data_IF_568547470181
#
_entry.id   IF_568547470181
#
_cell.length_a   1.000
_cell.length_b   1.000
_cell.length_c   1.000
_cell.angle_alpha   90.00
_cell.angle_beta   90.00
_cell.angle_gamma   90.00
#
_symmetry.space_group_name_H-M   'P 1'
#
loop_
_entity.id
_entity.type
_entity.pdbx_description
1 polymer ?
#
# COMPACT_ATOMS: atom_id res chain seq x y z
N UNK A 1 44.10 5.16 -17.87
CA UNK A 1 43.62 5.28 -18.87
C UNK A 1 42.50 6.01 -18.94
N UNK A 2 42.10 7.02 -19.50
CA UNK A 2 40.86 7.88 -19.02
C UNK A 2 39.97 6.80 -20.37
N UNK A 3 38.27 6.33 -20.02
CA UNK A 3 37.60 6.04 -21.07
C UNK A 3 37.03 7.05 -21.44
N UNK A 4 36.96 6.89 -22.98
CA UNK A 4 36.41 8.15 -23.63
C UNK A 4 34.72 7.98 -23.97
N UNK A 5 34.19 8.96 -22.92
CA UNK A 5 32.92 9.44 -22.93
C UNK A 5 32.15 8.57 -24.25
N UNK A 6 30.96 7.70 -23.96
CA UNK A 6 29.76 7.38 -24.85
C UNK A 6 29.76 8.59 -25.43
N UNK A 7 29.33 8.91 -26.80
CA UNK A 7 28.22 9.38 -27.93
C UNK A 7 26.88 9.72 -27.22
N UNK A 8 26.33 8.31 -26.91
CA UNK A 8 25.15 8.19 -26.39
C UNK A 8 25.48 7.04 -25.70
N UNK A 9 24.09 7.16 -25.04
CA UNK A 9 23.18 5.92 -23.23
C UNK A 9 22.06 5.84 -23.61
N UNK A 10 22.70 3.74 -23.70
CA UNK A 10 21.41 3.08 -23.42
C UNK A 10 20.50 3.27 -21.97
N UNK A 11 19.15 1.95 -21.95
CA UNK A 11 18.97 2.27 -21.42
C UNK A 11 19.36 1.85 -19.66
N UNK A 12 20.20 0.81 -20.02
CA UNK A 12 21.14 0.62 -18.73
C UNK A 12 22.66 1.56 -18.44
N UNK A 13 22.53 2.31 -19.40
CA UNK A 13 24.32 3.06 -19.41
C UNK A 13 23.79 4.88 -18.40
N UNK A 14 22.71 5.00 -18.83
CA UNK A 14 21.93 6.24 -18.34
C UNK A 14 21.82 5.95 -16.87
N UNK A 15 20.93 4.89 -16.60
CA UNK A 15 20.66 5.06 -14.97
C UNK A 15 21.98 5.16 -14.24
N UNK A 16 22.78 4.19 -14.80
CA UNK A 16 23.98 3.81 -14.34
C UNK A 16 25.10 5.42 -13.89
N UNK A 17 24.80 5.88 -15.01
CA UNK A 17 25.56 7.00 -15.42
C UNK A 17 24.82 8.03 -14.29
N UNK A 18 24.10 8.12 -13.56
CA UNK A 18 23.61 8.73 -12.91
C UNK A 18 23.67 8.44 -11.05
N UNK A 19 23.75 7.13 -11.17
CA UNK A 19 23.82 6.14 -10.02
C UNK A 19 22.48 6.21 -9.47
N UNK A 20 21.55 5.87 -10.27
CA UNK A 20 20.33 5.59 -10.53
C UNK A 20 20.06 3.91 -10.66
N UNK A 21 18.99 3.68 -9.63
CA UNK A 21 18.14 2.39 -9.74
C UNK A 21 17.00 2.61 -10.76
N UNK A 22 16.80 1.45 -11.27
CA UNK A 22 15.83 1.52 -12.82
C UNK A 22 14.51 2.01 -12.38
N UNK A 23 14.32 1.74 -11.37
CA UNK A 23 12.82 2.79 -10.85
C UNK A 23 12.52 4.00 -10.50
N UNK A 24 14.19 4.39 -10.08
CA UNK A 24 14.21 6.04 -9.42
C UNK A 24 14.35 6.56 -11.23
N UNK A 25 15.08 5.69 -12.36
CA UNK A 25 15.03 6.47 -13.45
C UNK A 25 13.59 6.42 -13.85
N UNK A 26 13.09 5.72 -14.09
CA UNK A 26 11.45 5.64 -14.45
C UNK A 26 10.89 6.17 -14.01
N UNK A 27 10.79 6.66 -12.71
CA UNK A 27 10.13 7.78 -11.91
C UNK A 27 10.54 8.72 -12.62
N UNK A 28 11.98 9.34 -12.20
CA UNK A 28 11.98 10.65 -13.17
C UNK A 28 11.62 10.80 -14.55
N UNK A 29 11.62 9.83 -15.36
CA UNK A 29 10.99 9.83 -17.13
C UNK A 29 9.25 10.26 -16.51
N UNK A 30 8.68 9.38 -15.43
CA UNK A 30 7.43 9.74 -15.72
C UNK A 30 7.13 10.87 -14.84
N UNK A 31 8.01 11.64 -14.58
CA UNK A 31 7.86 13.16 -13.41
C UNK A 31 7.87 14.33 -14.72
N UNK A 32 8.55 13.80 -15.91
CA UNK A 32 9.22 14.64 -16.86
C UNK A 32 10.32 15.26 -16.73
N UNK A 33 11.36 14.71 -15.49
CA UNK A 33 12.80 15.38 -14.76
C UNK A 33 14.02 14.80 -15.85
N UNK A 34 13.09 13.59 -16.53
CA UNK A 34 14.65 13.13 -17.77
C UNK A 34 13.48 12.95 -18.60
N UNK A 35 13.82 13.45 -20.05
CA UNK A 35 13.32 13.22 -21.20
C UNK A 35 13.23 12.11 -21.97
N UNK A 36 12.49 11.75 -22.94
CA UNK A 36 12.29 10.72 -23.96
C UNK A 36 13.57 10.43 -24.33
N UNK A 37 14.14 9.38 -25.14
CA UNK A 37 15.20 9.18 -26.24
C UNK A 37 15.07 10.65 -27.25
N UNK A 38 16.04 10.87 -27.21
CA UNK A 38 16.34 12.28 -28.15
C UNK A 38 17.05 11.66 -29.55
N UNK A 39 17.76 10.34 -29.25
CA UNK A 39 18.38 9.60 -30.42
C UNK A 39 17.76 9.07 -31.18
N UNK A 40 18.01 8.97 -32.86
CA UNK A 40 16.85 8.80 -33.70
C UNK A 40 16.25 7.21 -33.89
N UNK A 41 17.38 6.28 -33.05
CA UNK A 41 17.13 5.14 -32.89
C UNK A 41 15.87 4.70 -31.99
N UNK A 42 15.37 6.05 -31.07
CA UNK A 42 14.26 5.94 -30.55
C UNK A 42 14.13 5.19 -28.53
N UNK A 43 16.01 4.75 -28.71
CA UNK A 43 15.80 4.40 -27.40
C UNK A 43 17.45 4.41 -26.74
N UNK A 44 17.94 5.78 -27.00
CA UNK A 44 19.22 5.99 -26.93
C UNK A 44 19.26 7.49 -25.94
N UNK A 45 19.58 8.02 -25.57
CA UNK A 45 20.02 9.41 -25.17
C UNK A 45 21.02 9.86 -25.41
N UNK A 46 21.45 11.34 -26.07
CA UNK A 46 22.38 12.06 -26.36
C UNK A 46 23.42 12.59 -24.78
N UNK A 47 24.32 12.00 -24.98
CA UNK A 47 25.42 12.83 -24.20
C UNK A 47 24.97 14.25 -23.57
N UNK A 48 24.72 15.13 -24.28
CA UNK A 48 23.77 16.35 -23.71
C UNK A 48 23.00 16.33 -22.73
N UNK A 49 21.82 14.98 -23.02
CA UNK A 49 20.31 14.73 -22.21
C UNK A 49 21.10 14.08 -20.89
N UNK A 50 21.93 13.38 -20.98
CA UNK A 50 22.74 12.78 -20.09
C UNK A 50 23.99 13.74 -18.81
N UNK A 51 24.53 14.58 -20.05
CA UNK A 51 25.13 16.26 -18.77
C UNK A 51 23.68 16.88 -18.19
N UNK A 52 23.20 17.20 -18.77
CA UNK A 52 21.69 18.48 -18.09
C UNK A 52 21.54 17.50 -16.88
N UNK A 53 21.09 15.82 -16.83
CA UNK A 53 20.33 15.11 -16.18
C UNK A 53 21.58 14.72 -14.92
N UNK A 54 22.18 15.22 -14.95
CA UNK A 54 23.80 14.72 -14.15
C UNK A 54 23.97 16.30 -13.23
N UNK A 55 24.16 17.43 -13.81
CA UNK A 55 23.76 18.47 -13.74
C UNK A 55 22.41 19.22 -12.96
N UNK A 56 21.30 18.36 -12.29
CA UNK A 56 20.40 18.41 -11.69
C UNK A 56 19.94 16.99 -11.18
N UNK A 57 21.26 16.40 -10.71
CA UNK A 57 20.59 15.39 -10.54
C UNK A 57 20.26 15.25 -8.52
N UNK A 58 20.20 16.07 -8.04
CA UNK A 58 20.07 16.27 -6.81
C UNK A 58 18.51 16.73 -7.00
N UNK A 59 18.22 17.62 -7.66
CA UNK A 59 16.68 18.02 -7.82
C UNK A 59 15.73 16.84 -8.26
N UNK A 60 16.43 15.39 -9.10
CA UNK A 60 15.70 14.38 -9.56
C UNK A 60 15.77 13.52 -8.39
N UNK A 61 16.51 13.34 -7.75
CA UNK A 61 16.63 12.49 -6.67
C UNK A 61 15.66 12.87 -5.38
N UNK A 62 15.97 14.37 -5.01
CA UNK A 62 14.52 15.02 -4.21
C UNK A 62 13.48 14.52 -4.80
N UNK A 63 13.40 14.85 -6.24
CA UNK A 63 11.31 14.58 -6.64
C UNK A 63 11.16 13.32 -6.89
N UNK A 64 12.01 12.26 -6.59
CA UNK A 64 12.22 10.98 -7.34
C UNK A 64 11.59 10.11 -5.91
N UNK A 65 12.45 10.73 -4.24
CA UNK A 65 12.51 10.40 -3.56
C UNK A 65 12.89 9.01 -3.02
N UNK A 66 12.56 8.38 -1.82
CA UNK A 66 13.39 7.39 -1.45
C UNK A 66 13.08 5.90 -1.29
N UNK A 67 11.93 5.87 -1.56
CA UNK A 67 10.77 4.42 -1.50
C UNK A 67 10.81 4.06 -2.81
N UNK A 68 10.54 2.91 -3.62
CA UNK A 68 9.96 2.54 -4.71
C UNK A 68 8.30 2.52 -4.49
N UNK A 69 7.85 2.28 -5.23
CA UNK A 69 5.91 1.80 -5.18
C UNK A 69 5.91 -0.02 -4.55
N UNK A 70 5.46 -0.29 -3.72
CA UNK A 70 4.90 -1.16 -3.14
C UNK A 70 4.45 -1.99 -2.89
N UNK A 71 3.91 -3.46 -2.36
CA UNK A 71 2.71 -3.89 -2.23
C UNK A 71 2.81 -3.89 -0.42
N UNK A 72 1.59 -3.96 -0.65
CA UNK A 72 1.06 -3.82 0.99
C UNK A 72 2.12 -4.28 2.22
N UNK A 73 2.14 -5.50 2.25
CA UNK A 73 3.62 -6.37 3.01
C UNK A 73 4.85 -5.43 3.06
N UNK A 74 5.40 -4.90 2.08
CA UNK A 74 6.55 -4.03 2.16
C UNK A 74 6.39 -2.44 2.32
N UNK A 75 5.23 -1.86 1.93
CA UNK A 75 4.95 -0.64 2.72
C UNK A 75 4.18 -1.34 4.09
N UNK A 76 3.86 -1.61 4.80
CA UNK A 76 4.11 -2.16 6.05
C UNK A 76 5.13 -2.32 7.17
N UNK A 77 6.16 -2.98 6.30
CA UNK A 77 7.54 -2.81 6.73
C UNK A 77 8.09 -1.23 6.47
N UNK A 78 8.05 -0.33 5.84
CA UNK A 78 8.64 0.84 5.71
C UNK A 78 7.87 1.72 6.60
N UNK A 79 6.13 1.41 6.57
CA UNK A 79 5.58 2.10 7.96
C UNK A 79 5.82 1.98 9.19
N UNK A 80 6.24 0.56 9.53
CA UNK A 80 6.79 0.20 10.70
C UNK A 80 7.90 0.62 11.26
N UNK A 81 8.95 0.53 10.60
CA UNK A 81 10.36 1.10 10.78
C UNK A 81 10.15 2.70 11.24
N UNK A 82 9.35 3.28 10.21
CA UNK A 82 9.57 4.63 10.36
C UNK A 82 8.96 5.35 12.01
N UNK A 83 7.56 4.03 12.30
CA UNK A 83 6.49 5.11 13.18
C UNK A 83 7.19 4.26 14.19
N UNK A 84 8.27 3.25 14.47
CA UNK A 84 8.62 2.54 15.85
C UNK A 84 8.02 1.37 16.44
N UNK A 85 6.47 0.80 14.97
CA UNK A 85 5.54 0.14 15.61
C UNK A 85 5.47 -1.28 15.02
N UNK A 86 5.08 -2.47 15.06
CA UNK A 86 4.67 -3.06 14.04
C UNK A 86 3.54 -2.84 13.43
N UNK A 87 3.11 -3.23 11.74
CA UNK A 87 1.82 -2.45 10.79
C UNK A 87 1.80 -3.87 10.36
N UNK A 88 0.45 -4.12 10.47
CA UNK A 88 -0.32 -5.22 9.43
C UNK A 88 -0.25 -4.79 7.71
N UNK A 89 -0.24 -5.81 6.95
CA UNK A 89 -0.84 -5.11 5.63
C UNK A 89 -1.82 -4.72 5.28
N UNK A 90 -3.36 -5.24 6.31
CA UNK A 90 -4.11 -5.04 6.22
C UNK A 90 -4.44 -3.19 7.27
N UNK A 91 -3.48 -3.01 7.44
CA UNK A 91 -3.87 -1.45 8.19
C UNK A 91 -3.30 -0.69 6.89
N UNK A 92 -2.20 -0.91 5.94
CA UNK A 92 -2.25 -0.32 4.74
C UNK A 92 -3.35 -0.63 3.97
N UNK A 93 -3.48 -1.86 3.65
CA UNK A 93 -4.78 -1.79 2.73
C UNK A 93 -5.96 -0.97 2.95
N UNK A 94 -6.09 -0.82 4.24
CA UNK A 94 -7.19 0.53 5.15
C UNK A 94 -7.08 1.24 4.71
N UNK A 95 -5.34 2.12 5.05
CA UNK A 95 -4.86 3.08 4.71
C UNK A 95 -4.84 3.85 3.09
N UNK A 96 -4.70 2.89 2.51
CA UNK A 96 -5.31 2.92 0.54
C UNK A 96 -6.92 3.00 0.42
N UNK A 97 -7.47 2.11 1.13
CA UNK A 97 -9.23 2.15 1.11
C UNK A 97 -9.77 3.61 1.54
N UNK A 98 -8.70 4.35 2.41
CA UNK A 98 -8.95 5.74 2.96
C UNK A 98 -8.60 6.85 1.76
N UNK A 99 -7.82 6.39 0.85
CA UNK A 99 -7.04 7.33 0.40
C UNK A 99 -5.77 8.08 0.62
N UNK A 100 -5.94 7.50 1.72
CA UNK A 100 -4.37 8.49 2.49
C UNK A 100 -3.13 7.52 2.17
N UNK A 101 -3.06 6.49 1.86
CA UNK A 101 -1.62 6.39 0.89
C UNK A 101 -1.93 5.72 -0.52
N UNK A 102 -2.17 7.10 -0.98
CA UNK A 102 -2.87 6.60 -2.67
C UNK A 102 -1.91 4.80 -3.59
N UNK A 103 -2.87 4.59 -3.99
CA UNK A 103 -3.01 3.16 -4.75
C UNK A 103 -2.60 3.93 -6.31
N UNK A 104 -1.24 3.03 -7.12
CA UNK A 104 -0.94 3.77 -7.97
C UNK A 104 -1.08 2.83 -8.68
N UNK A 105 -1.04 1.54 -8.72
CA UNK A 105 -1.70 0.52 -9.80
C UNK A 105 -1.49 -0.69 -9.05
N UNK A 106 -1.38 -2.05 -9.99
CA UNK A 106 -1.62 -3.40 -9.24
C UNK A 106 -0.17 -4.30 -9.77
N UNK A 107 -0.03 -5.20 -9.24
CA UNK A 107 0.87 -6.13 -9.88
C UNK A 107 0.40 -7.63 -9.43
N UNK A 108 0.07 -7.98 -10.52
CA UNK A 108 -0.13 -9.53 -10.34
C UNK A 108 -1.73 -9.96 -9.45
N UNK A 109 -1.84 -8.98 -9.54
CA UNK A 109 -3.69 -8.73 -8.79
C UNK A 109 -3.66 -7.74 -7.51
N UNK A 110 -2.65 -7.94 -6.69
CA UNK A 110 -2.28 -7.15 -5.69
C UNK A 110 -1.85 -5.55 -6.06
N UNK A 111 -2.47 -4.41 -5.15
CA UNK A 111 -2.42 -3.13 -5.05
C UNK A 111 -0.92 -2.79 -4.34
N UNK A 112 -0.30 -1.71 -5.54
CA UNK A 112 0.93 -0.81 -5.07
C UNK A 112 0.05 0.23 -4.64
N UNK A 113 1.23 0.53 -3.74
CA UNK A 113 1.15 2.12 -2.60
C UNK A 113 2.29 3.10 -3.46
N UNK A 114 1.89 3.60 -3.42
CA UNK A 114 2.90 5.16 -3.38
C UNK A 114 4.26 5.36 -2.72
N UNK A 115 5.43 5.01 -2.72
CA UNK A 115 6.27 5.05 -2.24
C UNK A 115 6.78 6.63 -1.67
N UNK A 116 6.38 7.92 -2.41
CA UNK A 116 6.58 9.25 -1.77
C UNK A 116 5.78 9.63 -0.88
N UNK A 117 4.31 8.59 -1.04
CA UNK A 117 3.28 9.04 0.24
C UNK A 117 3.72 8.34 1.33
N UNK A 118 3.97 7.16 1.12
CA UNK A 118 4.62 6.12 1.95
C UNK A 118 5.76 6.92 3.17
N UNK A 119 6.88 7.55 2.21
CA UNK A 119 8.00 8.39 2.91
C UNK A 119 7.35 9.53 3.47
N UNK A 120 6.12 9.87 2.79
CA UNK A 120 5.59 11.19 3.38
C UNK A 120 4.62 11.34 4.60
N UNK A 121 4.23 10.26 5.06
CA UNK A 121 3.04 9.44 5.71
C UNK A 121 3.25 9.91 7.30
N UNK A 122 2.97 10.82 8.00
CA UNK A 122 3.16 11.47 9.18
C UNK A 122 2.13 11.11 10.19
N UNK A 123 0.54 10.77 10.05
CA UNK A 123 -0.48 10.52 10.88
C UNK A 123 -0.26 9.53 11.87
N UNK A 124 -0.15 9.06 12.40
CA UNK A 124 -0.04 8.36 13.90
C UNK A 124 -1.54 7.96 13.98
N UNK A 125 -2.39 9.11 14.32
CA UNK A 125 -3.95 8.81 14.75
C UNK A 125 -4.46 7.72 13.66
N UNK A 126 -4.52 8.34 12.56
CA UNK A 126 -4.70 7.34 11.14
C UNK A 126 -4.07 6.14 10.80
N UNK A 127 -2.81 6.27 11.51
CA UNK A 127 -2.21 4.69 11.41
C UNK A 127 -2.91 3.70 12.02
N UNK A 128 -3.19 4.31 13.19
CA UNK A 128 -3.70 3.57 14.83
C UNK A 128 -5.17 3.08 14.13
N UNK A 129 -5.68 4.43 13.48
CA UNK A 129 -7.34 3.79 13.93
C UNK A 129 -7.47 2.94 12.14
N UNK A 130 -6.13 2.91 11.02
CA UNK A 130 -6.50 1.72 10.10
C UNK A 130 -5.79 0.35 10.58
N UNK A 131 -4.92 0.10 11.15
CA UNK A 131 -4.76 -0.85 12.20
C UNK A 131 -5.74 -1.57 13.00
N UNK A 132 -6.47 -0.45 13.84
CA UNK A 132 -7.66 -1.20 13.99
C UNK A 132 -8.34 -2.06 13.41
N UNK A 133 -9.23 -0.89 11.99
CA UNK A 133 -9.89 -1.37 11.51
C UNK A 133 -9.52 -2.44 10.21
N UNK A 134 -8.57 -2.21 9.61
CA UNK A 134 -7.95 -3.72 8.84
C UNK A 134 -7.59 -4.76 9.67
N UNK A 135 -8.10 -5.29 10.93
CA UNK A 135 -8.19 -6.19 11.46
C UNK A 135 -9.90 -6.94 11.50
N UNK A 136 -10.75 -5.83 11.25
CA UNK A 136 -12.36 -6.08 11.17
C UNK A 136 -12.03 -6.65 9.83
N UNK A 137 -13.26 -7.65 9.68
CA UNK A 137 -13.71 -8.38 8.51
C UNK A 137 -15.05 -7.18 8.04
N UNK A 138 -14.71 -6.73 6.56
CA UNK A 138 -16.01 -6.27 6.40
C UNK A 138 -17.32 -7.23 6.39
N UNK A 139 -18.05 -6.87 6.33
CA UNK A 139 -19.68 -7.29 6.01
C UNK A 139 -19.85 -8.56 5.72
N UNK A 140 -19.28 -8.47 4.39
CA UNK A 140 -19.52 -9.55 3.19
C UNK A 140 -18.28 -10.49 3.67
N UNK A 141 -17.32 -10.13 4.05
CA UNK A 141 -15.83 -11.16 5.08
C UNK A 141 -16.07 -11.47 6.04
N UNK A 142 -16.64 -11.01 7.03
CA UNK A 142 -17.36 -11.54 7.96
C UNK A 142 -18.52 -12.89 7.78
N UNK A 143 -19.34 -12.70 6.72
CA UNK A 143 -20.36 -13.52 6.20
C UNK A 143 -19.82 -14.61 5.91
N UNK A 144 -19.14 -14.54 4.74
CA UNK A 144 -18.27 -15.36 4.38
C UNK A 144 -17.53 -16.35 5.30
N UNK A 145 -16.61 -15.95 6.04
CA UNK A 145 -15.91 -16.46 7.40
C UNK A 145 -17.04 -16.91 8.53
N UNK A 146 -18.06 -16.68 8.73
CA UNK A 146 -18.80 -17.13 9.55
C UNK A 146 -19.95 -18.07 8.49
N UNK A 147 -20.05 -18.44 7.85
CA UNK A 147 -20.94 -19.07 6.30
C UNK A 147 -22.27 -18.69 6.66
N UNK A 148 -22.05 -17.59 6.89
CA UNK A 148 -23.60 -17.08 6.73
C UNK A 148 -24.23 -16.25 5.99
N UNK A 149 -25.23 -15.65 5.64
CA UNK A 149 -25.59 -14.84 4.72
C UNK A 149 -25.74 -13.24 4.98
N UNK A 150 -24.63 -12.55 4.58
CA UNK A 150 -24.89 -10.89 4.55
C UNK A 150 -26.00 -10.07 5.41
N UNK A 151 -27.10 -10.79 4.82
CA UNK A 151 -28.74 -10.56 5.59
C UNK A 151 -28.46 -10.95 6.88
N UNK A 152 -28.23 -12.05 7.39
CA UNK A 152 -28.71 -13.04 8.57
C UNK A 152 -27.46 -11.90 9.54
N UNK A 153 -26.80 -11.45 9.22
CA UNK A 153 -25.94 -10.84 10.08
C UNK A 153 -26.52 -9.35 10.65
N UNK A 154 -27.29 -8.88 9.43
CA UNK A 154 -27.86 -7.17 9.74
C UNK A 154 -29.29 -8.03 10.73
N UNK A 155 -29.87 -8.93 10.83
CA UNK A 155 -31.07 -9.55 11.83
C UNK A 155 -30.14 -9.73 13.55
N UNK A 156 -29.24 -10.53 13.17
CA UNK A 156 -27.85 -10.36 14.16
C UNK A 156 -27.63 -8.94 15.10
N UNK A 157 -27.15 -8.25 14.28
CA UNK A 157 -26.55 -7.37 14.70
C UNK A 157 -28.47 -6.44 15.06
N UNK A 158 -29.49 -6.31 14.70
CA UNK A 158 -30.77 -5.49 14.59
C UNK A 158 -31.21 -5.86 16.75
N UNK A 159 -31.16 -6.97 16.50
CA UNK A 159 -31.44 -7.82 17.76
C UNK A 159 -30.60 -7.08 18.89
N UNK A 160 -31.99 -6.67 19.70
CA UNK A 160 -31.94 -5.92 20.89
C UNK A 160 -31.62 -6.63 22.36
N UNK A 161 -32.17 -7.84 22.13
CA UNK A 161 -32.22 -9.08 23.01
C UNK A 161 -30.73 -9.69 23.02
N UNK A 162 -30.02 -8.84 22.23
CA UNK A 162 -28.84 -9.74 22.45
C UNK A 162 -27.11 -8.61 22.87
N UNK A 163 -27.06 -8.61 24.25
CA UNK A 163 -25.76 -8.39 24.57
C UNK A 163 -24.53 -8.44 24.31
N UNK A 164 -24.20 -7.49 23.22
CA UNK A 164 -23.03 -7.40 22.47
C UNK A 164 -21.92 -6.98 23.36
N UNK A 165 -21.99 -5.94 24.44
CA UNK A 165 -20.83 -5.67 25.29
C UNK A 165 -20.56 -7.03 26.22
N UNK A 166 -21.48 -7.49 26.72
CA UNK A 166 -21.26 -8.25 27.67
C UNK A 166 -20.51 -9.75 27.07
N UNK A 167 -20.88 -10.48 25.80
CA UNK A 167 -20.33 -10.86 24.62
C UNK A 167 -18.66 -10.85 24.79
N UNK A 168 -18.42 -9.46 23.90
CA UNK A 168 -17.02 -9.21 23.77
C UNK A 168 -15.99 -8.81 25.28
N UNK A 169 -16.73 -8.42 26.55
CA UNK A 169 -16.23 -8.69 27.73
C UNK A 169 -15.63 -9.91 28.17
N UNK A 170 -16.42 -11.11 26.94
CA UNK A 170 -16.50 -12.94 28.15
C UNK A 170 -14.81 -12.99 28.15
N UNK A 171 -14.34 -13.77 28.99
CA UNK A 171 -12.69 -14.02 29.07
C UNK A 171 -12.48 -15.77 28.09
N UNK A 172 -11.76 -15.29 27.28
CA UNK A 172 -11.66 -16.44 27.04
C UNK A 172 -11.74 -17.78 27.87
N UNK A 173 -12.25 -19.07 27.55
CA UNK A 173 -12.39 -20.46 28.61
C UNK A 173 -14.03 -20.14 29.39
N UNK A 174 -14.22 -19.25 29.23
CA UNK A 174 -15.69 -18.56 30.10
C UNK A 174 -16.92 -19.29 28.72
N UNK A 175 -18.12 -20.01 29.20
CA UNK A 175 -18.74 -19.95 28.70
C UNK A 175 -19.32 -18.60 28.05
N UNK A 176 -20.13 -18.89 26.49
CA UNK A 176 -20.44 -17.32 26.01
C UNK A 176 -22.04 -17.33 27.14
N UNK A 177 -22.16 -15.66 26.76
CA UNK A 177 -23.60 -15.56 27.51
C UNK A 177 -24.64 -15.87 26.19
N UNK A 178 -24.25 -15.93 25.11
CA UNK A 178 -25.07 -16.86 23.92
C UNK A 178 -25.78 -18.05 24.27
N UNK A 179 -24.61 -18.78 24.88
CA UNK A 179 -24.86 -20.70 24.97
C UNK A 179 -26.37 -20.89 25.53
N UNK A 180 -27.20 -19.78 25.85
CA UNK A 180 -28.55 -20.60 27.02
C UNK A 180 -29.60 -19.84 25.62
N UNK A 181 -28.95 -19.26 24.67
CA UNK A 181 -29.98 -18.62 23.68
C UNK A 181 -30.62 -20.09 22.96
N UNK A 182 -32.30 -19.80 22.91
CA UNK A 182 -33.04 -21.08 22.90
C UNK A 182 -32.78 -21.10 21.22
N UNK A 183 -32.26 -22.54 20.75
CA UNK A 183 -32.86 -22.34 19.67
C UNK A 183 -33.87 -22.17 18.42
N UNK A 184 -33.39 -21.59 17.51
CA UNK A 184 -35.09 -21.03 16.43
C UNK A 184 -35.72 -21.53 16.53
N UNK A 185 -36.97 -21.46 16.94
CA UNK A 185 -38.49 -22.40 16.94
C UNK A 185 -38.94 -22.05 15.46
N UNK A 186 -38.72 -23.33 14.44
CA UNK A 186 -38.96 -23.12 13.51
C UNK A 186 -40.08 -22.12 12.58
N UNK A 187 -39.87 -21.85 11.83
CA UNK A 187 -40.61 -20.69 11.39
C UNK A 187 -41.75 -21.49 10.95
N UNK A 188 -43.34 -20.81 11.43
CA UNK A 188 -44.40 -21.57 11.16
C UNK A 188 -44.81 -21.28 9.68
N UNK A 189 -45.19 -22.34 8.87
CA UNK A 189 -45.26 -22.41 7.62
C UNK A 189 -45.88 -21.75 6.69
#
# INVERSE_FOLDING_TARGET
MVKKEPADYGPIQFPARLGLQQWEFERAQALGLIPAADVASGSRWSAAVVADAMSRLEEIRTAVGAQPNVGAWRAAEILGERFGQEVSADAVMELGRRNLIPVIGEYKGHAMYDGRALEAFADREALDAAAHAGQLYSKSAAAAYLRVRPADLDDLLARTDLDWTVAQATPKGRPSPFAKLPDREPASA
#
